data_IF_722398499522
#
_entry.id   IF_722398499522
#
_cell.length_a   1.000
_cell.length_b   1.000
_cell.length_c   1.000
_cell.angle_alpha   90.00
_cell.angle_beta   90.00
_cell.angle_gamma   90.00
#
_symmetry.space_group_name_H-M   'P 1'
#
loop_
_entity.id
_entity.type
_entity.pdbx_description
1 polymer ?
#
# COMPACT_ATOMS: atom_id res chain seq x y z
N UNK A 1 -1.15 -2.15 1.12
CA UNK A 1 -0.51 -2.43 0.21
C UNK A 1 0.66 -1.40 0.93
N UNK A 2 1.99 -1.41 0.36
CA UNK A 2 3.56 -0.17 0.46
C UNK A 2 3.26 0.99 -0.33
N UNK A 3 3.59 2.32 0.85
CA UNK A 3 3.38 3.62 -0.01
C UNK A 3 5.12 3.81 -0.06
N UNK A 4 5.52 4.62 -1.27
CA UNK A 4 6.70 5.57 -1.31
C UNK A 4 6.68 7.10 -0.32
N UNK A 5 6.01 7.04 0.34
CA UNK A 5 5.41 8.30 1.29
C UNK A 5 6.45 9.01 2.13
N UNK A 6 7.30 10.23 2.12
CA UNK A 6 7.90 10.29 3.19
C UNK A 6 8.02 9.98 4.24
N UNK A 7 6.31 10.82 4.43
CA UNK A 7 5.89 10.32 5.94
C UNK A 7 5.46 9.14 6.00
N UNK A 8 5.70 8.42 5.17
CA UNK A 8 5.32 6.51 6.08
C UNK A 8 7.02 5.96 5.97
N UNK A 9 7.87 6.31 5.13
CA UNK A 9 9.08 5.05 5.31
C UNK A 9 10.44 6.20 5.74
N UNK A 10 9.94 7.57 6.06
CA UNK A 10 11.67 8.20 6.42
C UNK A 10 11.99 8.01 7.77
N UNK A 11 10.92 7.83 8.69
CA UNK A 11 10.94 7.60 9.98
C UNK A 11 11.36 6.67 10.66
N UNK A 12 12.15 6.70 11.92
CA UNK A 12 12.73 5.80 12.81
C UNK A 12 12.35 5.87 14.08
N UNK A 13 12.10 4.60 14.95
CA UNK A 13 11.81 4.83 16.38
C UNK A 13 13.22 5.65 17.01
N UNK A 14 12.68 6.40 17.84
CA UNK A 14 13.12 7.09 18.33
C UNK A 14 13.94 6.58 19.97
N UNK A 15 15.60 6.81 19.43
CA UNK A 15 16.32 5.42 20.68
C UNK A 15 16.17 6.05 21.98
N UNK A 16 15.66 6.14 22.97
CA UNK A 16 15.18 7.05 24.05
C UNK A 16 13.58 7.33 24.15
N UNK A 17 12.59 7.07 22.98
CA UNK A 17 11.79 8.28 23.19
C UNK A 17 11.71 9.26 23.13
N UNK A 18 11.39 10.14 22.12
CA UNK A 18 10.84 11.66 21.94
C UNK A 18 9.86 11.75 23.06
N UNK A 19 9.85 12.95 23.74
CA UNK A 19 8.60 13.77 24.69
C UNK A 19 7.62 12.86 24.57
N UNK A 20 7.51 12.55 23.27
CA UNK A 20 5.36 12.34 22.66
C UNK A 20 5.04 11.02 22.20
N UNK A 21 5.97 10.30 22.48
CA UNK A 21 6.31 8.45 22.30
C UNK A 21 6.40 8.60 21.07
N UNK A 22 6.72 9.36 19.75
CA UNK A 22 5.93 9.58 18.56
C UNK A 22 7.55 9.09 17.31
N UNK A 23 8.06 8.59 16.47
CA UNK A 23 9.00 8.46 15.63
C UNK A 23 9.63 9.85 15.18
N UNK A 24 10.79 9.78 14.91
CA UNK A 24 11.51 11.02 14.33
C UNK A 24 11.94 10.30 13.31
N UNK A 25 11.18 11.62 12.48
CA UNK A 25 11.52 12.16 10.96
C UNK A 25 13.59 11.49 10.33
N UNK A 26 13.27 11.15 9.69
CA UNK A 26 14.79 10.71 9.43
C UNK A 26 15.34 10.39 8.11
N UNK A 27 14.96 11.75 7.14
CA UNK A 27 15.00 11.68 5.51
C UNK A 27 16.53 10.82 5.14
N UNK A 28 17.32 10.28 5.42
CA UNK A 28 18.83 9.65 5.20
C UNK A 28 17.80 7.96 5.04
N UNK A 29 16.26 8.03 5.73
CA UNK A 29 15.87 6.78 5.28
C UNK A 29 15.22 6.51 4.16
N UNK A 30 14.88 7.93 3.07
CA UNK A 30 14.01 8.07 2.33
C UNK A 30 14.75 7.27 0.66
N UNK A 31 14.67 6.08 0.99
CA UNK A 31 15.56 5.26 -0.10
C UNK A 31 14.66 3.87 -0.71
N UNK A 32 14.87 3.56 -1.75
CA UNK A 32 14.26 2.11 -2.13
C UNK A 32 14.90 1.01 -1.01
N UNK A 33 16.30 1.40 -0.67
CA UNK A 33 16.57 0.16 0.25
C UNK A 33 15.35 0.02 1.61
N UNK A 34 15.21 1.21 2.02
CA UNK A 34 14.28 1.39 2.75
C UNK A 34 12.67 0.80 3.16
N UNK A 35 12.10 1.43 1.46
CA UNK A 35 10.75 0.51 0.94
C UNK A 35 10.93 -1.35 1.18
N UNK A 36 11.73 -1.47 0.24
CA UNK A 36 11.92 -3.04 0.47
C UNK A 36 12.11 -3.36 1.69
N UNK A 37 12.89 -2.91 2.84
CA UNK A 37 12.70 -3.23 4.37
C UNK A 37 10.87 -3.41 4.44
N UNK A 38 10.61 -2.63 4.30
CA UNK A 38 8.72 -2.32 4.94
C UNK A 38 8.53 -3.40 4.14
N UNK A 39 8.58 -3.76 2.94
CA UNK A 39 7.72 -5.00 2.04
C UNK A 39 8.19 -6.08 2.85
N UNK A 40 9.18 -6.58 3.09
CA UNK A 40 10.14 -7.72 3.74
C UNK A 40 9.13 -7.74 5.48
N UNK A 41 9.20 -6.60 6.11
CA UNK A 41 8.91 -6.67 7.29
C UNK A 41 7.89 -6.93 7.54
N UNK A 42 6.76 -6.33 6.60
CA UNK A 42 5.41 -7.02 6.87
C UNK A 42 5.08 -8.28 6.13
N UNK A 43 5.75 -8.92 5.12
CA UNK A 43 5.47 -10.43 4.78
C UNK A 43 6.25 -11.18 5.79
N UNK A 44 7.45 -10.53 6.06
CA UNK A 44 8.03 -11.85 7.53
C UNK A 44 6.73 -11.98 8.44
N UNK A 45 5.99 -10.49 8.76
CA UNK A 45 5.06 -10.83 9.85
C UNK A 45 3.95 -11.43 9.80
N UNK A 46 3.13 -10.98 8.78
CA UNK A 46 1.74 -11.65 8.38
C UNK A 46 1.94 -12.55 6.89
N UNK A 47 3.00 -12.96 6.03
CA UNK A 47 2.73 -13.24 5.36
C UNK A 47 3.06 -12.67 3.57
N UNK A 48 3.86 -13.18 2.77
CA UNK A 48 4.00 -12.51 1.87
C UNK A 48 2.30 -12.16 0.71
N UNK A 49 2.14 -13.10 1.28
CA UNK A 49 0.69 -13.33 0.25
C UNK A 49 -0.91 -11.91 0.55
N UNK A 50 -0.02 -11.30 1.55
CA UNK A 50 -1.03 -10.29 2.14
C UNK A 50 -0.13 -8.94 2.29
N UNK A 51 0.95 -8.99 1.11
CA UNK A 51 1.89 -7.07 0.54
C UNK A 51 1.77 -7.10 -0.77
N UNK A 52 1.13 -5.81 -1.06
CA UNK A 52 1.30 -5.57 -2.47
C UNK A 52 1.71 -3.96 -2.56
N UNK A 53 2.19 -3.05 -3.46
CA UNK A 53 2.91 -1.91 -4.11
C UNK A 53 1.62 -0.95 -4.25
N UNK A 54 1.75 -0.04 -3.19
CA UNK A 54 0.72 1.37 -3.37
C UNK A 54 1.82 2.64 -3.51
N UNK A 55 2.20 2.84 -4.37
CA UNK A 55 3.76 4.39 -4.59
C UNK A 55 3.43 5.27 -4.49
N UNK A 56 1.55 5.94 -4.61
CA UNK A 56 1.35 7.07 -4.10
C UNK A 56 2.16 8.17 -5.52
N UNK A 57 2.66 7.49 -6.59
CA UNK A 57 3.37 8.45 -7.36
C UNK A 57 2.52 9.50 -7.92
N UNK A 58 3.20 10.85 -8.14
CA UNK A 58 2.54 12.43 -8.04
C UNK A 58 1.36 12.65 -6.66
N UNK A 59 1.39 12.00 -6.16
CA UNK A 59 0.51 12.25 -4.53
C UNK A 59 1.33 12.79 -3.50
N UNK A 60 2.55 12.62 -3.78
CA UNK A 60 3.46 13.40 -2.43
C UNK A 60 4.48 14.46 -3.16
N UNK A 61 5.00 14.91 -2.37
CA UNK A 61 6.04 16.01 -2.74
C UNK A 61 7.28 15.94 -2.82
N UNK A 62 8.08 14.49 -2.13
CA UNK A 62 8.96 13.73 -2.69
C UNK A 62 9.24 12.12 -2.95
N UNK A 63 9.81 11.86 -3.73
CA UNK A 63 10.32 10.38 -4.17
C UNK A 63 11.73 10.00 -3.08
N UNK A 64 11.53 8.54 -2.86
CA UNK A 64 12.34 7.83 -2.36
C UNK A 64 13.95 7.96 -3.46
N UNK A 65 14.82 7.92 -2.63
CA UNK A 65 15.73 7.75 -3.84
C UNK A 65 15.81 6.26 -4.67
N UNK A 66 16.31 6.25 -5.85
CA UNK A 66 16.37 5.40 -6.16
C UNK A 66 14.95 4.81 -6.90
N UNK A 67 14.03 5.48 -6.19
CA UNK A 67 12.20 5.19 -7.11
C UNK A 67 11.59 6.65 -7.59
N UNK A 68 12.34 7.64 -8.03
CA UNK A 68 12.43 8.50 -8.70
C UNK A 68 11.13 8.45 -9.43
N UNK A 69 10.85 8.10 -10.04
CA UNK A 69 9.49 7.62 -11.15
C UNK A 69 8.91 6.61 -11.62
N UNK A 70 7.60 6.46 -12.12
CA UNK A 70 7.41 5.12 -12.36
C UNK A 70 8.56 3.91 -13.01
N UNK A 71 9.45 4.62 -13.71
CA UNK A 71 10.77 3.23 -14.65
C UNK A 71 11.20 2.76 -13.37
N UNK A 72 11.16 3.09 -12.53
CA UNK A 72 11.76 2.63 -11.36
C UNK A 72 11.29 1.08 -10.59
N UNK A 73 10.22 0.62 -10.92
CA UNK A 73 10.00 -0.57 -10.31
C UNK A 73 10.87 -1.77 -10.27
N UNK A 74 11.37 -1.61 -11.54
CA UNK A 74 12.41 -2.89 -11.56
C UNK A 74 13.20 -2.98 -10.63
N UNK A 75 13.93 -1.57 -10.60
CA UNK A 75 14.75 -1.65 -9.66
C UNK A 75 14.07 -1.80 -8.09
N UNK A 76 13.06 -1.92 -7.72
CA UNK A 76 12.33 -1.94 -6.60
C UNK A 76 12.29 -3.31 -6.41
N UNK A 77 11.91 -4.37 -7.66
CA UNK A 77 11.62 -5.74 -7.42
C UNK A 77 13.30 -6.17 -7.05
N UNK A 78 14.51 -5.39 -7.88
CA UNK A 78 16.13 -5.87 -7.85
C UNK A 78 16.35 -5.54 -6.19
N UNK A 79 15.89 -4.42 -5.65
CA UNK A 79 16.34 -4.35 -4.29
C UNK A 79 15.48 -5.56 -3.39
N UNK A 80 14.02 -5.67 -3.41
CA UNK A 80 13.38 -6.70 -2.73
C UNK A 80 13.91 -8.30 -2.83
N UNK A 81 14.86 -8.74 -4.14
CA UNK A 81 15.13 -9.89 -4.59
C UNK A 81 16.70 -10.03 -3.26
N UNK A 82 17.14 -8.84 -3.65
CA UNK A 82 18.71 -8.66 -2.77
C UNK A 82 18.20 -8.71 -1.24
N UNK A 83 17.03 -8.16 -0.70
CA UNK A 83 17.49 -8.44 0.51
C UNK A 83 16.34 -9.40 1.32
N UNK A 84 16.56 -10.85 0.32
CA UNK A 84 16.00 -12.03 0.36
C UNK A 84 14.31 -12.03 0.45
N UNK A 85 13.82 -11.44 -0.57
CA UNK A 85 12.24 -11.79 -0.79
C UNK A 85 12.58 -12.82 -1.88
N UNK A 86 11.67 -14.26 -1.87
CA UNK A 86 12.13 -14.83 -2.92
C UNK A 86 11.61 -15.03 -4.06
N UNK A 87 11.90 -15.22 -5.57
CA UNK A 87 11.66 -15.64 -6.42
C UNK A 87 9.65 -15.77 -6.76
N UNK A 88 9.60 -16.51 -5.51
CA UNK A 88 8.38 -17.33 -5.66
C UNK A 88 7.33 -16.16 -4.53
N UNK A 89 7.84 -15.43 -3.86
CA UNK A 89 7.09 -14.35 -2.88
C UNK A 89 7.02 -13.00 -3.56
N UNK A 90 8.11 -12.68 -4.48
CA UNK A 90 8.08 -11.22 -5.78
C UNK A 90 6.64 -11.28 -6.27
N UNK A 91 6.74 -12.37 -6.98
CA UNK A 91 5.27 -12.21 -7.84
C UNK A 91 4.15 -11.70 -7.24
N UNK A 92 4.13 -12.44 -6.41
CA UNK A 92 2.58 -12.32 -4.90
C UNK A 92 2.46 -10.71 -4.64
N UNK A 93 3.21 -9.76 -4.36
CA UNK A 93 3.60 -8.60 -4.16
C UNK A 93 3.64 -7.68 -5.31
N UNK A 94 4.29 -8.14 -6.56
CA UNK A 94 4.22 -7.28 -7.74
C UNK A 94 2.81 -7.32 -7.93
N UNK A 95 1.58 -8.34 -8.39
CA UNK A 95 0.76 -8.69 -8.76
C UNK A 95 -0.08 -9.58 -8.86
N UNK A 96 0.16 -10.72 -7.59
CA UNK A 96 -0.43 -12.07 -8.16
C UNK A 96 -1.65 -11.62 -6.63
N UNK A 97 -1.21 -10.68 -5.36
CA UNK A 97 -1.73 -10.41 -4.15
C UNK A 97 -3.29 -9.80 -4.93
N UNK A 98 -2.78 -8.51 -5.54
CA UNK A 98 -3.96 -7.53 -6.04
C UNK A 98 -4.87 -8.33 -6.75
N UNK A 99 -4.49 -8.88 -7.53
CA UNK A 99 -5.34 -9.99 -8.73
C UNK A 99 -6.02 -10.71 -7.26
N UNK A 100 -6.08 -11.81 -6.79
CA UNK A 100 -6.70 -12.53 -5.66
C UNK A 100 -7.72 -11.87 -5.11
N UNK A 101 -7.34 -10.75 -4.69
CA UNK A 101 -8.46 -9.74 -3.57
C UNK A 101 -9.12 -9.15 -4.78
N UNK A 102 -9.46 -8.80 -5.69
CA UNK A 102 -10.19 -8.00 -6.85
C UNK A 102 -11.18 -9.00 -7.19
N UNK A 103 -10.01 -10.55 -7.44
CA UNK A 103 -11.22 -11.30 -8.14
C UNK A 103 -12.19 -11.93 -6.64
N UNK A 104 -11.86 -12.07 -5.23
CA UNK A 104 -12.69 -12.01 -4.28
C UNK A 104 -13.79 -11.49 -4.11
N UNK A 105 -13.54 -10.03 -4.28
CA UNK A 105 -14.29 -9.03 -4.13
C UNK A 105 -15.40 -8.82 -5.46
N UNK A 106 -15.18 -9.62 -6.69
CA UNK A 106 -16.37 -9.90 -7.76
C UNK A 106 -17.24 -10.72 -7.14
N UNK A 107 -16.33 -12.06 -6.84
CA UNK A 107 -17.05 -12.77 -5.98
C UNK A 107 -18.30 -12.77 -4.91
N UNK A 108 -18.26 -11.97 -4.05
CA UNK A 108 -18.82 -11.07 -3.46
C UNK A 108 -19.79 -10.54 -3.90
N UNK A 109 -19.26 -9.38 -4.39
CA UNK A 109 -19.82 -8.87 -5.08
C UNK A 109 -21.48 -9.86 -6.09
N UNK A 110 -21.09 -10.76 -6.85
CA UNK A 110 -21.50 -11.58 -7.55
C UNK A 110 -22.97 -12.45 -6.39
N UNK A 111 -22.41 -12.61 -5.84
CA UNK A 111 -23.19 -13.77 -4.48
C UNK A 111 -24.32 -12.73 -3.98
N UNK A 112 -24.34 -11.35 -3.60
CA UNK A 112 -24.75 -10.41 -3.00
C UNK A 112 -26.37 -10.24 -4.35
N UNK A 113 -25.55 -9.85 -5.46
CA UNK A 113 -26.78 -9.77 -6.45
C UNK A 113 -27.66 -11.24 -6.39
N UNK A 114 -27.15 -11.92 -6.84
CA UNK A 114 -27.65 -13.71 -6.69
C UNK A 114 -28.85 -13.34 -5.65
N UNK A 115 -28.24 -13.20 -4.84
CA UNK A 115 -28.97 -13.58 -3.09
C UNK A 115 -29.89 -12.25 -2.71
N UNK A 116 -30.18 -11.64 -3.98
CA UNK A 116 -31.31 -10.69 -3.92
C UNK A 116 -31.20 -9.18 -3.04
N UNK A 117 -29.92 -9.05 -2.38
CA UNK A 117 -29.47 -7.99 -1.57
C UNK A 117 -30.01 -6.46 -2.31
N UNK A 118 -30.57 -5.64 -1.10
CA UNK A 118 -31.26 -5.04 -2.06
C UNK A 118 -29.49 -3.62 -2.21
N UNK A 119 -29.75 -2.41 -2.87
CA UNK A 119 -28.60 -1.55 -3.22
C UNK A 119 -28.89 -0.54 -1.95
N UNK A 120 -28.09 -0.17 -1.40
CA UNK A 120 -27.61 1.08 -0.08
C UNK A 120 -28.00 1.94 -0.87
N UNK A 121 -29.30 2.70 -0.40
CA UNK A 121 -29.58 3.82 -0.30
C UNK A 121 -29.26 5.26 0.72
N UNK A 122 -28.93 6.16 0.20
CA UNK A 122 -28.85 7.09 1.02
C UNK A 122 -29.59 7.69 1.45
N UNK A 123 -30.48 8.15 2.93
CA UNK A 123 -31.61 8.57 3.59
C UNK A 123 -31.26 10.02 3.59
N UNK A 124 -31.59 10.84 2.33
CA UNK A 124 -31.47 12.15 1.96
C UNK A 124 -32.37 13.00 2.44
N UNK A 125 -32.59 13.99 2.82
CA UNK A 125 -33.98 14.97 3.00
C UNK A 125 -34.18 15.45 2.29
N UNK A 126 -35.64 15.04 1.97
CA UNK A 126 -36.57 15.83 1.28
C UNK A 126 -36.22 17.11 0.99
N UNK A 127 -35.46 17.39 -0.03
CA UNK A 127 -35.57 18.83 -1.21
C UNK A 127 -36.73 19.05 -1.95
N UNK A 128 -37.35 20.16 -1.61
CA UNK A 128 -37.60 20.93 -2.71
C UNK A 128 -38.01 20.60 -3.55
N UNK A 129 -38.55 20.26 -5.23
CA UNK A 129 -38.34 20.21 -6.33
C UNK A 129 -37.79 21.67 -7.06
N UNK A 130 -36.54 21.76 -7.02
CA UNK A 130 -35.75 23.39 -7.50
C UNK A 130 -36.91 23.98 -9.00
N UNK A 131 -37.57 22.26 -9.76
CA UNK A 131 -38.31 22.94 -10.80
C UNK A 131 -39.91 22.67 -10.78
N UNK A 132 -40.49 22.87 -9.68
CA UNK A 132 -41.51 22.93 -9.07
C UNK A 132 -42.16 24.59 -8.65
#
# INVERSE_FOLDING_TARGET
MVTFSPDFVSYRNSEGGNKNGLPERYDANLTISQVAKHIRYIGDLIGYEHVGIGSDFDGMPATPRGLEDVSKYPDLVDEMLKQGITDENAPLIVEENLLRVWSDVDRVAKKLQEDGELPAEDDLPSVKDPWK
#
